data_IF_254839286674
#
_entry.id   IF_254839286674
#
_cell.length_a   1.000
_cell.length_b   1.000
_cell.length_c   1.000
_cell.angle_alpha   90.00
_cell.angle_beta   90.00
_cell.angle_gamma   90.00
#
_symmetry.space_group_name_H-M   'P 1'
#
loop_
_entity.id
_entity.type
_entity.pdbx_description
1 polymer ?
#
# COMPACT_ATOMS: atom_id res chain seq x y z
N UNK A 1 -17.09 -25.20 3.12
CA UNK A 1 -17.60 -25.75 2.78
C UNK A 1 -18.07 -24.53 1.28
N UNK A 2 -17.22 -25.02 0.89
CA UNK A 2 -17.37 -23.94 -0.39
C UNK A 2 -17.60 -24.38 -1.43
N UNK A 3 -18.87 -23.76 -2.51
CA UNK A 3 -19.29 -24.85 -3.47
C UNK A 3 -20.27 -23.83 -4.27
N UNK A 4 -19.86 -23.70 -5.33
CA UNK A 4 -19.58 -23.10 -6.29
C UNK A 4 -19.05 -22.58 -7.81
N UNK A 5 -19.28 -23.90 -8.25
CA UNK A 5 -18.27 -24.26 -9.44
C UNK A 5 -19.36 -25.73 -10.09
N UNK A 6 -19.86 -25.10 -10.96
CA UNK A 6 -20.39 -25.95 -12.04
C UNK A 6 -21.76 -25.59 -13.08
N UNK A 7 -21.88 -25.23 -13.73
CA UNK A 7 -23.14 -24.81 -14.70
C UNK A 7 -22.55 -25.29 -16.17
N UNK A 8 -22.90 -26.13 -17.12
CA UNK A 8 -22.44 -26.30 -18.66
C UNK A 8 -22.99 -25.25 -19.70
N UNK A 9 -22.40 -25.01 -20.72
CA UNK A 9 -22.47 -23.86 -22.02
C UNK A 9 -23.67 -24.52 -22.72
N UNK A 10 -24.53 -23.48 -22.92
CA UNK A 10 -25.10 -23.88 -24.53
C UNK A 10 -25.17 -22.51 -25.14
N UNK A 11 -25.17 -22.30 -27.02
CA UNK A 11 -25.06 -21.92 -27.14
C UNK A 11 -26.05 -21.70 -28.50
N UNK A 12 -26.82 -20.38 -29.31
CA UNK A 12 -28.49 -19.56 -28.96
C UNK A 12 -29.31 -20.11 -29.57
N UNK A 13 -30.10 -18.92 -29.20
CA UNK A 13 -31.35 -19.01 -31.22
C UNK A 13 -31.59 -17.34 -30.86
N UNK A 14 -32.00 -16.83 -31.96
CA UNK A 14 -32.27 -15.77 -32.83
C UNK A 14 -32.13 -14.61 -32.03
N UNK A 15 -32.42 -13.47 -32.89
CA UNK A 15 -33.10 -11.98 -32.75
C UNK A 15 -34.16 -12.23 -32.14
N UNK A 16 -34.55 -11.26 -30.95
CA UNK A 16 -35.58 -10.47 -31.12
C UNK A 16 -35.63 -9.62 -29.66
N UNK A 17 -35.90 -8.34 -29.91
CA UNK A 17 -36.50 -7.06 -29.26
C UNK A 17 -35.22 -6.46 -28.24
N UNK A 18 -34.94 -4.84 -28.52
CA UNK A 18 -34.00 -4.36 -27.48
C UNK A 18 -35.44 -3.68 -26.75
N UNK A 19 -35.54 -4.00 -25.24
CA UNK A 19 -35.99 -3.36 -24.52
C UNK A 19 -35.35 -1.76 -24.30
N UNK A 20 -35.81 -1.03 -24.13
CA UNK A 20 -36.08 0.69 -23.61
C UNK A 20 -35.11 0.78 -22.18
N UNK A 21 -33.78 0.82 -22.20
CA UNK A 21 -33.53 1.27 -20.31
C UNK A 21 -33.99 2.49 -20.01
N UNK A 22 -34.84 1.94 -19.22
CA UNK A 22 -35.10 3.00 -17.64
C UNK A 22 -34.46 3.40 -16.80
N UNK A 23 -33.43 4.58 -16.15
CA UNK A 23 -32.81 4.55 -15.05
C UNK A 23 -33.73 4.22 -13.83
N UNK A 24 -33.31 3.17 -13.53
CA UNK A 24 -33.70 2.83 -11.83
C UNK A 24 -32.54 3.13 -11.02
N UNK A 25 -33.23 4.54 -10.33
CA UNK A 25 -32.30 4.96 -9.33
C UNK A 25 -32.10 3.04 -8.54
N UNK A 26 -31.02 3.08 -7.54
CA UNK A 26 -30.67 2.22 -6.47
C UNK A 26 -31.08 2.71 -5.74
N UNK A 27 -32.05 2.20 -5.07
CA UNK A 27 -32.89 2.73 -4.23
C UNK A 27 -32.68 1.77 -3.14
N UNK A 28 -31.71 1.82 -2.46
CA UNK A 28 -31.17 1.00 -1.17
C UNK A 28 -32.26 0.37 -0.05
N UNK A 29 -32.86 -0.63 0.14
CA UNK A 29 -34.32 -0.82 0.94
C UNK A 29 -33.89 -0.34 2.21
N UNK A 30 -34.68 0.68 3.06
CA UNK A 30 -34.24 1.05 4.78
C UNK A 30 -33.80 0.07 5.26
N UNK A 31 -33.94 -1.04 5.00
CA UNK A 31 -33.70 -2.35 6.11
C UNK A 31 -32.20 -2.83 5.39
N UNK A 32 -31.90 -2.69 4.57
CA UNK A 32 -30.16 -3.22 4.32
C UNK A 32 -29.21 -1.94 4.31
N UNK A 33 -29.90 -0.85 4.48
CA UNK A 33 -29.33 0.08 5.09
C UNK A 33 -28.70 0.15 6.32
N UNK A 34 -29.91 -0.04 7.18
CA UNK A 34 -29.65 -0.51 8.97
C UNK A 34 -28.90 -1.85 8.95
N UNK A 35 -28.82 -2.52 8.31
CA UNK A 35 -28.15 -3.84 8.64
C UNK A 35 -26.91 -3.57 8.26
N UNK A 36 -26.00 -2.99 7.28
CA UNK A 36 -25.19 -2.11 7.01
C UNK A 36 -24.36 -1.50 8.33
N UNK A 37 -25.12 -0.40 9.15
CA UNK A 37 -24.76 0.48 9.81
C UNK A 37 -24.35 -0.83 10.71
N UNK A 38 -25.63 -1.39 11.73
CA UNK A 38 -25.04 -2.06 12.53
C UNK A 38 -24.47 -3.52 12.47
N UNK A 39 -23.74 -3.89 11.10
CA UNK A 39 -22.46 -4.85 11.10
C UNK A 39 -21.72 -3.95 11.84
N UNK A 40 -21.25 -2.89 10.79
CA UNK A 40 -20.28 -1.39 11.01
C UNK A 40 -19.94 -1.56 12.42
N UNK A 41 -20.91 -1.00 13.20
CA UNK A 41 -21.09 -0.76 15.21
C UNK A 41 -20.28 -2.34 15.33
N UNK A 42 -21.09 -3.46 15.30
CA UNK A 42 -20.80 -4.52 15.85
C UNK A 42 -19.11 -4.72 15.47
N UNK A 43 -18.82 -4.34 14.28
CA UNK A 43 -17.26 -5.28 13.94
C UNK A 43 -16.20 -3.61 15.17
N UNK A 44 -16.48 -2.64 15.15
CA UNK A 44 -16.21 -2.01 15.85
C UNK A 44 -16.46 -2.15 17.44
N UNK A 45 -17.18 -2.41 17.46
CA UNK A 45 -17.34 -2.67 19.58
C UNK A 45 -16.45 -4.14 19.23
N UNK A 46 -16.91 -4.76 18.46
CA UNK A 46 -15.64 -6.26 18.94
C UNK A 46 -14.32 -5.82 18.84
N UNK A 47 -14.14 -4.79 17.86
CA UNK A 47 -12.55 -4.50 17.73
C UNK A 47 -12.03 -3.63 18.80
N UNK A 48 -12.70 -3.17 19.48
CA UNK A 48 -12.16 -2.16 20.62
C UNK A 48 -12.18 -2.64 21.78
N UNK A 49 -13.25 -4.16 22.22
CA UNK A 49 -12.95 -4.89 23.05
C UNK A 49 -11.76 -5.69 23.09
N UNK A 50 -11.33 -6.12 21.73
CA UNK A 50 -10.27 -7.23 21.37
C UNK A 50 -9.15 -6.13 21.99
N UNK A 51 -9.18 -4.93 21.81
CA UNK A 51 -7.66 -3.57 22.07
C UNK A 51 -7.88 -4.11 23.46
N UNK A 52 -8.75 -3.75 24.14
CA UNK A 52 -8.82 -3.56 25.69
C UNK A 52 -8.32 -4.69 26.52
N UNK A 53 -8.54 -6.25 26.11
CA UNK A 53 -8.11 -7.69 26.18
C UNK A 53 -6.84 -7.96 25.94
N UNK A 54 -6.55 -7.25 24.68
CA UNK A 54 -4.98 -7.63 24.81
C UNK A 54 -3.53 -6.62 25.28
N UNK A 55 -4.37 -5.59 25.59
CA UNK A 55 -3.64 -4.74 26.11
C UNK A 55 -3.87 -4.53 27.96
N UNK A 56 -2.17 -5.37 28.37
CA UNK A 56 -2.86 -5.62 30.30
C UNK A 56 -2.24 -3.85 30.46
N UNK A 57 -2.81 -3.15 31.29
CA UNK A 57 -2.59 -1.85 31.59
C UNK A 57 -1.01 -2.02 32.47
N UNK A 58 0.39 -2.14 31.84
CA UNK A 58 1.13 -2.22 32.80
C UNK A 58 1.77 -0.79 32.51
N UNK A 59 1.07 0.04 33.42
CA UNK A 59 1.66 1.35 34.34
C UNK A 59 2.50 0.95 35.32
N UNK A 60 3.54 0.79 34.15
CA UNK A 60 5.09 0.24 35.25
C UNK A 60 5.41 2.00 35.63
N UNK A 61 5.74 2.16 36.55
CA UNK A 61 6.21 3.98 36.72
C UNK A 61 7.38 3.87 35.70
N UNK A 62 7.29 4.87 34.67
CA UNK A 62 8.08 5.67 34.00
C UNK A 62 8.86 6.44 34.69
N UNK A 63 10.48 5.99 35.46
CA UNK A 63 11.77 6.55 35.85
C UNK A 63 11.46 7.93 34.31
N UNK A 64 11.58 8.81 34.90
CA UNK A 64 11.79 10.40 33.80
C UNK A 64 13.01 10.09 33.50
N UNK A 65 13.49 9.43 32.70
CA UNK A 65 14.77 9.91 32.19
C UNK A 65 14.34 10.49 30.64
N UNK A 66 14.34 11.71 30.31
CA UNK A 66 13.90 12.44 29.23
C UNK A 66 15.33 11.97 28.22
N UNK A 67 15.49 10.79 27.60
CA UNK A 67 16.16 10.71 26.62
C UNK A 67 16.07 11.93 25.61
N UNK A 68 16.76 12.42 25.08
CA UNK A 68 16.58 13.53 23.89
C UNK A 68 16.85 13.02 23.00
N UNK A 69 15.28 12.94 22.28
CA UNK A 69 15.47 11.67 21.14
C UNK A 69 16.64 12.64 19.84
N UNK A 70 17.65 12.01 19.95
CA UNK A 70 18.62 12.40 18.70
C UNK A 70 17.81 12.34 17.42
N UNK A 71 18.03 13.53 17.19
CA UNK A 71 17.34 13.91 15.87
C UNK A 71 17.66 12.96 14.89
N UNK A 72 16.74 12.69 13.95
CA UNK A 72 16.39 11.61 12.33
C UNK A 72 17.48 12.30 11.61
N UNK A 73 18.27 12.17 10.93
CA UNK A 73 19.61 12.64 10.06
C UNK A 73 18.57 12.99 9.21
N UNK A 74 18.89 14.13 8.01
CA UNK A 74 18.85 14.80 7.36
C UNK A 74 18.37 13.84 5.70
N UNK A 75 18.78 12.81 5.67
CA UNK A 75 19.16 12.19 4.43
C UNK A 75 17.34 11.50 4.31
N UNK A 76 17.59 10.95 5.50
CA UNK A 76 15.77 10.14 5.92
C UNK A 76 14.74 10.82 6.46
N UNK A 77 15.09 11.81 6.79
CA UNK A 77 13.84 12.69 6.59
C UNK A 77 13.47 13.13 5.35
N UNK A 78 14.27 14.06 4.64
CA UNK A 78 14.08 14.06 3.31
C UNK A 78 13.41 13.14 2.41
N UNK A 79 14.02 11.60 2.41
CA UNK A 79 13.31 10.38 1.58
C UNK A 79 12.34 10.55 2.31
N UNK A 80 11.85 9.93 3.25
CA UNK A 80 10.69 9.25 3.63
C UNK A 80 9.33 10.65 4.34
N UNK A 81 9.83 11.41 4.56
CA UNK A 81 8.84 13.07 5.26
C UNK A 81 8.40 13.27 3.36
N UNK A 82 9.37 13.68 2.69
CA UNK A 82 8.77 14.34 1.34
C UNK A 82 8.60 13.71 0.08
N UNK A 83 9.93 12.96 -0.52
CA UNK A 83 10.18 12.12 -1.58
C UNK A 83 9.58 10.73 -1.91
N UNK A 84 9.27 9.95 -0.97
CA UNK A 84 8.26 8.59 -1.01
C UNK A 84 6.81 8.77 -0.87
N UNK A 85 6.52 10.14 -0.32
CA UNK A 85 5.10 10.47 0.24
C UNK A 85 4.74 11.31 -1.52
N UNK A 86 5.33 12.32 -1.93
CA UNK A 86 5.28 12.35 -3.44
C UNK A 86 5.10 11.83 -4.23
N UNK A 87 6.29 10.72 -4.32
CA UNK A 87 6.42 9.49 -5.56
C UNK A 87 5.16 8.56 -5.39
N UNK A 88 4.65 7.99 -4.22
CA UNK A 88 3.56 7.18 -4.21
C UNK A 88 2.31 7.82 -4.13
N UNK A 89 2.04 9.05 -4.54
CA UNK A 89 1.12 9.98 -4.97
C UNK A 89 0.75 10.35 -6.24
N UNK A 90 2.01 10.47 -6.80
CA UNK A 90 1.77 10.23 -7.98
C UNK A 90 1.51 9.17 -9.61
N UNK A 91 2.30 8.06 -8.34
CA UNK A 91 1.94 6.56 -8.68
C UNK A 91 0.28 6.10 -8.79
N UNK A 92 -0.39 6.65 -7.32
CA UNK A 92 -1.70 6.61 -7.38
C UNK A 92 -2.27 7.63 -8.45
N UNK A 93 -1.82 8.95 -8.53
CA UNK A 93 -2.49 9.22 -9.90
C UNK A 93 -2.03 8.30 -11.40
N UNK A 94 -1.51 8.19 -11.57
CA UNK A 94 -1.20 7.56 -13.29
C UNK A 94 -1.91 6.24 -12.85
N UNK A 95 -2.12 5.30 -11.31
CA UNK A 95 -2.91 3.95 -11.98
C UNK A 95 -4.49 4.35 -11.91
N UNK A 96 -5.03 5.81 -11.16
CA UNK A 96 -6.32 5.94 -11.53
C UNK A 96 -6.66 6.97 -12.62
N UNK A 97 -6.06 7.45 -12.93
CA UNK A 97 -6.74 8.81 -14.01
C UNK A 97 -6.39 8.60 -15.24
N UNK A 98 -5.00 7.89 -15.17
CA UNK A 98 -4.21 7.47 -16.49
C UNK A 98 -4.15 6.06 -16.76
N UNK A 99 -4.67 5.49 -16.48
CA UNK A 99 -5.14 3.96 -16.44
C UNK A 99 -4.49 3.14 -18.19
N UNK A 100 -4.58 3.70 -19.04
CA UNK A 100 -4.36 3.11 -19.94
C UNK A 100 -2.43 3.49 -20.93
N UNK A 101 -2.49 4.74 -20.04
CA UNK A 101 -0.75 5.13 -20.34
C UNK A 101 0.11 3.66 -19.39
N UNK A 102 -0.68 3.75 -17.78
CA UNK A 102 -0.17 3.15 -17.06
C UNK A 102 0.10 1.45 -17.09
N UNK A 103 -0.80 0.83 -17.79
CA UNK A 103 -0.62 -0.30 -18.38
C UNK A 103 0.37 -0.65 -19.60
N UNK A 104 -0.21 0.11 -20.10
CA UNK A 104 0.70 0.07 -21.29
C UNK A 104 2.72 0.33 -21.15
N UNK A 105 2.88 1.36 -19.98
CA UNK A 105 4.18 1.05 -19.82
C UNK A 105 4.68 0.05 -18.76
N UNK A 106 3.70 -0.82 -18.06
CA UNK A 106 4.08 -1.22 -17.05
C UNK A 106 4.25 -2.74 -18.22
N UNK A 107 3.70 -3.08 -18.82
CA UNK A 107 3.49 -3.83 -19.57
C UNK A 107 3.44 -3.97 -21.56
N UNK A 108 4.01 -3.60 -21.98
CA UNK A 108 3.22 -3.64 -23.44
C UNK A 108 2.62 -4.66 -23.86
N UNK A 109 1.58 -4.26 -24.71
CA UNK A 109 0.80 -5.75 -25.10
C UNK A 109 1.25 -6.31 -25.98
N UNK A 110 1.35 -7.63 -26.44
CA UNK A 110 1.90 -8.63 -27.50
C UNK A 110 1.44 -8.23 -28.72
N UNK A 111 0.43 -7.73 -28.65
CA UNK A 111 -0.73 -7.71 -30.13
C UNK A 111 -0.43 -6.25 -30.45
N UNK A 112 -0.56 -6.24 -31.72
CA UNK A 112 -0.73 -4.94 -33.14
C UNK A 112 -2.03 -3.92 -32.28
N UNK A 113 -2.72 -4.15 -31.81
CA UNK A 113 -3.89 -3.03 -31.48
C UNK A 113 -3.54 -3.53 -29.71
N UNK A 114 -3.71 -2.14 -29.39
CA UNK A 114 -3.87 -2.08 -27.93
C UNK A 114 -5.07 -1.84 -27.46
N UNK A 115 -5.64 -3.57 -26.97
CA UNK A 115 -6.97 -3.42 -26.26
C UNK A 115 -7.04 -2.32 -25.03
N UNK A 116 -8.07 -1.63 -24.92
CA UNK A 116 -8.66 -0.51 -24.12
C UNK A 116 -9.03 -1.07 -22.68
N UNK A 117 -8.44 -0.27 -21.63
CA UNK A 117 -8.95 -0.76 -20.13
C UNK A 117 -10.04 -1.50 -20.25
N UNK A 118 -10.12 -3.03 -20.08
CA UNK A 118 -11.42 -3.86 -19.56
C UNK A 118 -11.94 -3.35 -18.41
N UNK A 119 -13.41 -3.69 -17.63
CA UNK A 119 -13.57 -3.09 -16.73
C UNK A 119 -13.53 -3.29 -15.40
N UNK A 120 -12.51 -4.78 -15.68
CA UNK A 120 -12.71 -5.71 -14.66
C UNK A 120 -10.40 -5.45 -14.28
N UNK A 121 -9.93 -4.41 -15.31
CA UNK A 121 -8.54 -3.63 -14.75
C UNK A 121 -8.67 -2.55 -14.53
N UNK A 122 -9.71 -1.63 -14.89
CA UNK A 122 -10.04 -0.12 -14.24
C UNK A 122 -10.70 -0.31 -12.78
N UNK A 123 -11.21 -1.65 -12.23
CA UNK A 123 -11.38 -1.76 -10.94
C UNK A 123 -10.49 -1.84 -10.03
N UNK A 124 -9.63 -2.84 -10.45
CA UNK A 124 -8.22 -3.33 -9.90
C UNK A 124 -7.17 -2.09 -9.87
N UNK A 125 -7.19 -1.70 -10.99
CA UNK A 125 -6.31 -0.44 -10.91
C UNK A 125 -7.12 1.02 -10.19
N UNK A 126 -7.94 1.45 -10.33
CA UNK A 126 -8.63 2.04 -9.15
C UNK A 126 -8.33 1.62 -7.56
N UNK A 127 -8.46 0.25 -7.35
CA UNK A 127 -8.28 0.14 -6.01
C UNK A 127 -6.76 -0.10 -5.58
N UNK A 128 -5.69 -0.05 -6.27
CA UNK A 128 -4.56 -0.02 -6.59
C UNK A 128 -3.94 1.38 -6.18
N UNK A 129 -4.76 2.41 -6.86
CA UNK A 129 -4.47 3.63 -6.67
C UNK A 129 -5.05 4.33 -5.70
N UNK A 130 -5.91 3.43 -4.61
CA UNK A 130 -6.51 3.50 -3.61
C UNK A 130 -5.49 3.17 -2.39
N UNK A 131 -4.97 2.66 -2.18
CA UNK A 131 -3.95 1.62 -1.69
C UNK A 131 -2.99 2.50 -1.95
N UNK A 132 -2.46 3.46 -3.01
CA UNK A 132 -1.09 3.68 -3.03
C UNK A 132 -1.48 5.35 -2.77
N UNK A 133 -2.97 6.00 -2.05
CA UNK A 133 -3.37 7.26 -1.65
C UNK A 133 -2.60 6.90 -0.37
N UNK A 134 -3.69 5.36 0.36
CA UNK A 134 -3.55 5.12 2.16
C UNK A 134 -2.21 5.10 2.10
N UNK A 135 -1.48 4.60 1.26
CA UNK A 135 0.48 4.79 1.76
C UNK A 135 0.95 6.09 1.83
N UNK A 136 0.48 7.02 0.96
CA UNK A 136 0.77 8.28 0.92
C UNK A 136 0.49 8.86 1.99
N UNK A 137 -0.91 8.39 2.24
CA UNK A 137 -1.31 9.65 3.75
C UNK A 137 -0.40 8.73 5.10
N UNK A 138 -0.34 7.86 4.64
CA UNK A 138 0.09 6.91 6.11
C UNK A 138 1.62 6.89 6.10
N UNK A 139 2.74 7.41 5.31
CA UNK A 139 3.72 7.73 4.99
C UNK A 139 3.85 9.38 5.96
N UNK A 140 3.32 9.87 4.98
CA UNK A 140 3.06 11.46 5.05
C UNK A 140 2.86 11.92 6.48
N UNK A 141 1.70 11.51 7.47
CA UNK A 141 1.26 11.30 8.37
C UNK A 141 1.62 10.60 9.37
N UNK A 142 1.68 9.60 9.93
CA UNK A 142 2.18 8.90 10.73
C UNK A 142 3.61 9.50 11.15
N UNK A 143 4.67 9.64 10.41
CA UNK A 143 6.02 10.03 10.71
C UNK A 143 6.05 11.17 11.10
N UNK A 144 5.24 12.17 10.39
CA UNK A 144 5.09 13.42 11.48
C UNK A 144 4.51 13.89 12.52
N UNK A 145 3.40 12.88 12.77
CA UNK A 145 2.98 13.00 13.83
C UNK A 145 3.65 12.33 15.08
N UNK A 146 5.10 11.95 15.06
CA UNK A 146 5.20 10.98 16.23
C UNK A 146 7.10 11.43 16.22
N UNK A 147 7.64 11.14 17.31
CA UNK A 147 8.88 11.61 17.52
C UNK A 147 9.34 9.95 17.51
N UNK A 148 8.74 9.42 18.03
CA UNK A 148 9.10 7.65 18.48
C UNK A 148 9.75 7.11 17.86
N UNK A 149 11.08 6.87 17.52
CA UNK A 149 12.08 5.54 17.16
C UNK A 149 11.36 4.59 16.91
N UNK A 150 10.02 3.69 17.93
CA UNK A 150 9.48 2.90 18.01
C UNK A 150 8.53 2.67 16.54
N UNK A 151 7.76 3.98 16.70
CA UNK A 151 6.58 4.24 15.97
C UNK A 151 6.87 4.17 14.41
N UNK A 152 8.27 4.88 13.91
CA UNK A 152 9.08 4.64 13.18
C UNK A 152 10.00 3.31 12.29
N UNK A 153 10.44 2.69 13.92
CA UNK A 153 10.90 1.34 13.06
C UNK A 153 9.95 0.62 12.41
N UNK A 154 8.67 0.57 13.42
CA UNK A 154 7.22 -0.05 13.19
C UNK A 154 6.71 -0.12 11.91
N UNK A 155 6.77 1.11 11.43
CA UNK A 155 6.15 1.52 10.00
C UNK A 155 7.11 1.25 8.95
N UNK A 156 8.30 1.47 8.96
CA UNK A 156 8.96 1.51 8.17
C UNK A 156 9.28 -0.47 7.84
N UNK A 157 9.75 -0.94 9.01
CA UNK A 157 9.19 -2.20 8.53
C UNK A 157 7.91 -3.13 7.74
N UNK A 158 7.05 -2.39 7.76
CA UNK A 158 5.72 -2.95 7.21
C UNK A 158 6.08 -2.59 5.87
N UNK A 159 6.75 -1.10 5.42
CA UNK A 159 6.77 -0.67 4.17
C UNK A 159 7.71 -1.61 3.66
N UNK A 160 9.26 -2.00 4.47
CA UNK A 160 9.79 -2.80 3.55
C UNK A 160 9.27 -3.98 3.08
N UNK A 161 8.64 -4.32 3.95
CA UNK A 161 7.78 -5.87 3.62
C UNK A 161 6.65 -5.79 2.40
N UNK A 162 6.02 -4.67 2.12
CA UNK A 162 5.43 -4.00 0.90
C UNK A 162 6.43 -3.98 -0.33
N UNK A 163 7.64 -3.12 -0.18
CA UNK A 163 8.16 -3.26 -1.29
C UNK A 163 8.73 -4.69 -1.63
N UNK A 164 9.23 -5.62 -0.66
CA UNK A 164 9.80 -6.94 -1.39
C UNK A 164 8.12 -7.52 -2.06
N UNK A 165 7.20 -7.33 -1.58
CA UNK A 165 5.61 -7.74 -1.99
C UNK A 165 5.30 -6.91 -3.48
N UNK A 166 5.92 -5.64 -3.55
CA UNK A 166 5.81 -4.88 -4.95
C UNK A 166 6.54 -5.91 -5.87
N UNK A 167 8.20 -5.94 -5.67
CA UNK A 167 8.72 -6.53 -6.47
C UNK A 167 8.44 -7.49 -7.47
N UNK A 168 8.30 -8.41 -5.77
CA UNK A 168 7.20 -10.14 -5.74
C UNK A 168 6.49 -9.87 -7.54
N UNK A 169 5.47 -9.21 -7.11
CA UNK A 169 4.27 -8.43 -8.05
C UNK A 169 4.50 -8.63 -9.65
N UNK A 170 5.95 -8.13 -9.98
CA UNK A 170 6.69 -8.00 -11.41
C UNK A 170 6.52 -9.18 -11.44
N UNK A 171 7.34 -10.08 -11.11
CA UNK A 171 8.30 -11.62 -11.60
C UNK A 171 7.20 -11.91 -12.99
N UNK A 172 6.04 -11.90 -13.34
CA UNK A 172 5.36 -12.30 -14.78
C UNK A 172 5.86 -11.93 -15.31
N UNK A 173 6.46 -10.46 -15.41
CA UNK A 173 7.48 -9.62 -16.65
C UNK A 173 8.81 -10.50 -17.00
N UNK A 174 9.07 -11.41 -16.61
CA UNK A 174 10.43 -12.00 -16.44
C UNK A 174 11.55 -11.69 -15.26
N UNK A 175 11.97 -12.89 -15.09
CA UNK A 175 13.32 -12.42 -14.20
C UNK A 175 14.40 -11.30 -14.62
N UNK A 176 14.77 -11.01 -15.64
CA UNK A 176 15.46 -10.52 -16.23
C UNK A 176 15.32 -9.03 -16.67
N UNK A 177 13.79 -8.29 -16.22
CA UNK A 177 13.56 -7.14 -15.63
C UNK A 177 14.55 -6.81 -14.50
N UNK A 178 14.85 -7.43 -13.51
CA UNK A 178 15.25 -6.66 -12.54
C UNK A 178 16.78 -6.12 -12.59
N UNK A 179 17.28 -6.64 -14.04
CA UNK A 179 18.66 -6.52 -13.80
C UNK A 179 18.36 -5.78 -15.08
N UNK A 180 17.46 -5.36 -16.24
CA UNK A 180 17.60 -4.90 -17.28
C UNK A 180 17.39 -2.95 -16.75
N UNK A 181 18.21 -2.35 -15.74
CA UNK A 181 18.30 -1.57 -16.01
C UNK A 181 18.60 -0.08 -16.77
N UNK A 182 19.62 -0.45 -18.00
CA UNK A 182 19.42 0.20 -19.26
C UNK A 182 18.17 0.11 -19.91
N UNK A 183 17.75 -0.74 -19.94
CA UNK A 183 16.32 -0.87 -20.60
C UNK A 183 14.73 0.02 -20.50
N UNK A 184 15.29 0.03 -18.79
CA UNK A 184 13.88 0.65 -17.94
C UNK A 184 13.16 1.66 -18.64
N UNK A 185 11.92 1.83 -18.74
CA UNK A 185 11.22 3.31 -19.22
C UNK A 185 11.12 3.97 -18.22
N UNK A 186 10.60 5.02 -17.88
CA UNK A 186 10.18 5.95 -16.82
C UNK A 186 9.17 5.36 -15.82
N UNK A 187 8.29 4.22 -16.19
CA UNK A 187 7.15 3.63 -15.52
C UNK A 187 8.07 2.03 -14.50
N UNK A 188 8.92 1.52 -15.40
CA UNK A 188 9.95 0.90 -14.70
C UNK A 188 10.95 1.56 -13.36
N UNK A 189 11.37 2.29 -14.02
CA UNK A 189 12.18 3.44 -12.79
C UNK A 189 11.56 3.62 -11.73
N UNK A 190 10.19 4.10 -11.96
CA UNK A 190 9.10 3.97 -10.30
C UNK A 190 9.04 2.50 -9.70
N UNK A 191 8.12 1.80 -10.98
CA UNK A 191 8.26 0.35 -10.34
C UNK A 191 9.57 -0.49 -9.47
N UNK A 192 10.26 -0.24 -10.28
CA UNK A 192 11.44 -1.19 -9.64
C UNK A 192 13.04 -0.13 -8.80
N UNK A 193 12.96 0.62 -9.86
CA UNK A 193 14.02 1.31 -9.33
C UNK A 193 13.63 2.12 -8.34
N UNK A 194 12.51 2.92 -8.08
CA UNK A 194 12.39 3.88 -6.89
C UNK A 194 12.26 2.99 -5.60
N UNK A 195 11.73 1.53 -5.64
CA UNK A 195 11.03 0.85 -4.39
C UNK A 195 12.90 0.10 -4.31
N UNK A 196 13.60 -0.20 -5.50
CA UNK A 196 14.85 -0.53 -4.91
C UNK A 196 15.67 0.39 -3.63
N UNK A 197 15.50 1.79 -4.15
CA UNK A 197 15.71 2.96 -2.95
C UNK A 197 15.58 3.10 -2.42
N UNK A 198 13.91 2.67 -1.86
CA UNK A 198 12.98 2.81 -0.81
C UNK A 198 13.58 1.61 0.04
N UNK A 199 13.11 0.32 -0.13
CA UNK A 199 14.32 -0.72 0.29
C UNK A 199 15.08 -0.50 1.14
N UNK A 200 16.26 -0.09 0.60
CA UNK A 200 17.46 -0.20 0.77
C UNK A 200 17.56 1.09 1.66
N UNK A 201 16.70 2.14 1.55
CA UNK A 201 16.83 3.21 2.55
C UNK A 201 16.44 2.98 3.83
N UNK A 202 15.03 2.10 3.71
CA UNK A 202 14.37 1.36 5.18
C UNK A 202 15.50 0.47 5.87
N UNK A 203 16.10 -0.24 4.31
CA UNK A 203 17.34 -1.93 5.73
C UNK A 203 18.30 -0.87 6.39
N UNK A 204 18.57 0.30 5.65
CA UNK A 204 20.03 0.96 6.00
C UNK A 204 19.39 1.88 7.54
N UNK A 205 18.04 2.50 7.57
CA UNK A 205 17.77 2.90 8.83
C UNK A 205 17.07 2.56 9.89
N UNK A 206 16.96 0.47 9.65
CA UNK A 206 16.42 -0.01 10.36
C UNK A 206 17.63 -1.02 11.07
N UNK A 207 18.69 -1.16 10.31
CA UNK A 207 19.87 -1.48 10.64
C UNK A 207 20.38 -0.77 11.64
N UNK A 208 20.14 0.84 11.96
CA UNK A 208 20.62 1.73 12.49
C UNK A 208 22.19 2.98 11.76
N UNK A 209 22.05 2.06 10.37
CA UNK A 209 23.21 3.11 9.70
C UNK A 209 22.94 4.67 9.06
N UNK A 210 23.99 5.24 9.99
CA UNK A 210 23.76 6.64 9.37
C UNK A 210 22.87 7.09 10.55
N UNK A 211 22.62 6.91 11.52
CA UNK A 211 21.51 7.16 13.02
C UNK A 211 23.06 7.48 14.15
N UNK A 212 22.83 8.44 15.13
CA UNK A 212 23.50 8.70 16.04
C UNK A 212 24.02 7.42 16.97
N UNK A 213 24.80 6.67 17.56
CA UNK A 213 25.14 5.52 18.33
C UNK A 213 24.05 5.72 19.68
N UNK A 214 23.00 4.93 19.88
CA UNK A 214 22.24 4.96 21.59
C UNK A 214 23.56 4.84 22.61
N UNK A 215 23.95 5.80 22.83
CA UNK A 215 25.14 5.69 24.35
C UNK A 215 24.32 4.93 25.17
N UNK A 216 23.75 3.90 25.46
CA UNK A 216 23.23 3.15 26.34
C UNK A 216 24.30 2.11 25.83
N UNK A 217 24.86 1.50 25.01
CA UNK A 217 25.86 0.34 24.34
C UNK A 217 27.06 0.50 24.97
N UNK A 218 27.78 2.33 24.85
CA UNK A 218 28.96 2.35 25.57
C UNK A 218 29.16 2.55 27.03
N UNK A 219 27.81 2.42 28.09
CA UNK A 219 27.73 2.12 29.25
C UNK A 219 28.35 1.07 29.53
N UNK A 220 27.73 0.02 29.01
CA UNK A 220 28.20 -1.84 29.28
C UNK A 220 29.75 -2.21 28.98
N UNK A 221 30.33 -1.29 28.44
CA UNK A 221 31.89 -1.99 27.92
C UNK A 221 32.79 -1.43 28.82
N UNK A 222 32.32 -0.29 30.26
CA UNK A 222 33.28 0.17 30.90
C UNK A 222 33.43 -0.34 32.35
N UNK A 223 32.55 -1.17 32.75
CA UNK A 223 32.75 -1.53 33.96
C UNK A 223 32.53 -3.11 33.98
#
# INVERSE_FOLDING_TARGET
>A
MVRWIMAPAQRPPSQTHFPSFTHHPLHLQPRQARLCIVTLHLLHTHYFLLYQHIMPATAMAMNNVTATATPIPWPYRLFFLYIEPISTLVGAYFAHFRQAYYMHHTHPPTAARLPGVSTRESIVLSQLANLYLAFTLTEALVLRATTSRRVWNTLLLVLLIADFGHLYSVKAAGLQVYTAFTDWNAMYWGNLGFVYVGALHRSCFLLGIGLPASSAVNAKLNT
#
